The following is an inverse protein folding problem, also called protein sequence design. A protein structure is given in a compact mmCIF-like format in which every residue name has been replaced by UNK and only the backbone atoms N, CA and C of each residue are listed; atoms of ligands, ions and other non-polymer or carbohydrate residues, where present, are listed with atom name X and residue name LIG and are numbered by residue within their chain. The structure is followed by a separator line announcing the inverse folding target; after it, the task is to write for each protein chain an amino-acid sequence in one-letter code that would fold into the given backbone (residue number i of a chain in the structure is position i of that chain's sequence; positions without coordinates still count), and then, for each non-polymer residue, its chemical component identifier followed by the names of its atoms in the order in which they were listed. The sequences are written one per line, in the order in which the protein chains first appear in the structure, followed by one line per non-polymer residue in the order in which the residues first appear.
data_IF_349377739507
#
_entry.id   IF_349377739507
#
_cell.length_a   1.000
_cell.length_b   1.000
_cell.length_c   1.000
_cell.angle_alpha   90.00
_cell.angle_beta   90.00
_cell.angle_gamma   90.00
#
_symmetry.space_group_name_H-M   'P 1'
#
loop_
_entity.id
_entity.type
_entity.pdbx_description
1 polymer ?
#
# COMPACT_ATOMS: atom_id res chain seq x y z
N UNK A 1 -13.38 -7.57 4.48
CA UNK A 1 -14.01 -6.41 4.06
C UNK A 1 -12.90 -6.05 3.24
N UNK A 2 -13.08 -5.08 1.67
CA UNK A 2 -12.21 -4.21 1.39
C UNK A 2 -12.15 -3.03 1.38
N UNK A 3 -11.43 -2.09 2.06
CA UNK A 3 -11.47 -1.09 2.70
C UNK A 3 -12.39 0.14 1.88
N UNK A 4 -11.77 0.38 0.14
CA UNK A 4 -12.78 0.67 -0.52
C UNK A 4 -14.09 0.81 -0.16
N UNK A 5 -15.01 -0.70 -0.26
CA UNK A 5 -16.36 -1.20 0.03
C UNK A 5 -16.54 -0.15 1.52
N UNK A 6 -15.66 -0.20 2.45
CA UNK A 6 -16.66 0.83 3.62
C UNK A 6 -16.13 2.54 3.22
N UNK A 7 -15.85 2.71 1.86
CA UNK A 7 -16.04 4.45 1.44
C UNK A 7 -14.73 4.75 1.98
N UNK A 8 -13.16 4.13 1.82
CA UNK A 8 -11.75 4.86 2.50
C UNK A 8 -10.94 4.67 1.33
N UNK A 9 -10.42 5.72 0.59
CA UNK A 9 -9.14 5.43 0.04
C UNK A 9 -8.00 5.09 0.32
N UNK A 10 -7.92 4.06 0.42
CA UNK A 10 -6.79 3.43 1.01
C UNK A 10 -4.97 3.45 0.50
N UNK A 11 -4.27 4.02 0.94
CA UNK A 11 -3.08 4.09 0.43
C UNK A 11 -2.20 3.28 0.60
N UNK A 12 -0.79 2.42 -0.20
CA UNK A 12 -0.11 1.50 -0.38
C UNK A 12 1.42 1.82 0.91
N UNK A 13 1.80 1.73 1.83
CA UNK A 13 3.05 2.05 2.38
C UNK A 13 4.55 1.04 2.54
N UNK A 14 4.92 2.07 1.95
CA UNK A 14 6.24 0.53 1.98
C UNK A 14 7.68 1.09 1.99
N UNK A 15 8.46 0.30 2.70
CA UNK A 15 10.10 0.09 2.27
C UNK A 15 10.25 1.31 0.80
N UNK A 16 11.57 2.25 0.82
CA UNK A 16 12.08 3.28 -0.45
C UNK A 16 12.65 1.83 -1.16
N UNK A 17 12.88 1.33 -1.04
CA UNK A 17 13.40 0.15 -2.05
C UNK A 17 12.26 -0.24 -2.65
N UNK A 18 11.24 -0.36 -2.15
CA UNK A 18 10.17 -1.24 -2.77
C UNK A 18 9.14 -0.80 -3.96
N UNK A 19 9.38 0.46 -3.25
CA UNK A 19 7.92 1.81 -3.77
C UNK A 19 8.23 1.86 -5.52
N UNK A 20 9.16 1.85 -6.30
CA UNK A 20 9.10 1.52 -7.93
C UNK A 20 8.60 0.37 -8.05
N UNK A 21 8.94 -0.95 -7.88
CA UNK A 21 8.62 -2.04 -7.90
C UNK A 21 6.81 -2.76 -7.98
N UNK A 22 6.54 -2.07 -6.81
CA UNK A 22 5.03 -2.08 -5.95
C UNK A 22 4.24 -1.00 -7.34
N UNK A 23 4.45 0.42 -7.25
CA UNK A 23 3.75 1.03 -7.98
C UNK A 23 3.98 0.52 -10.02
N UNK A 24 4.98 -0.12 -9.97
CA UNK A 24 4.89 -0.72 -11.62
C UNK A 24 3.84 -1.30 -11.72
N UNK A 25 3.49 -2.82 -10.28
CA UNK A 25 2.72 -3.94 -10.26
C UNK A 25 1.86 -3.30 -9.69
N UNK A 26 1.42 -2.43 -9.20
CA UNK A 26 0.00 -2.02 -8.66
C UNK A 26 -0.68 -1.21 -10.05
N UNK A 27 0.29 -0.18 -10.93
CA UNK A 27 -0.64 0.05 -12.09
C UNK A 27 -1.30 -0.60 -12.68
N UNK A 28 -0.63 -2.02 -12.84
CA UNK A 28 -1.84 -3.27 -14.03
C UNK A 28 -2.70 -3.50 -13.19
N UNK A 29 -2.88 -3.63 -11.89
CA UNK A 29 -3.69 -4.13 -11.07
C UNK A 29 -4.90 -3.46 -10.15
N UNK A 30 -4.33 -2.19 -9.74
CA UNK A 30 -4.88 -1.43 -8.80
C UNK A 30 -4.81 -0.15 -9.24
N UNK A 31 -4.78 0.46 -10.41
CA UNK A 31 -4.39 1.67 -10.91
C UNK A 31 -4.68 3.25 -10.02
N UNK A 32 -5.81 2.89 -9.35
CA UNK A 32 -5.86 4.50 -8.49
C UNK A 32 -5.04 4.26 -7.21
N UNK A 33 -4.68 3.29 -6.90
CA UNK A 33 -4.23 2.92 -5.66
C UNK A 33 -2.87 3.71 -5.15
N UNK A 34 -2.95 4.88 -4.33
CA UNK A 34 -1.65 5.08 -4.39
C UNK A 34 -0.43 4.54 -3.56
N UNK A 35 1.02 4.81 -3.88
CA UNK A 35 1.60 3.78 -3.17
C UNK A 35 3.22 4.55 -2.89
N UNK A 36 3.36 4.65 -1.68
CA UNK A 36 4.34 5.60 -0.76
C UNK A 36 5.38 4.78 0.39
N UNK A 37 6.45 5.37 -0.13
CA UNK A 37 7.67 5.11 1.03
C UNK A 37 7.03 5.97 2.30
N UNK A 38 8.08 5.29 3.15
CA UNK A 38 7.92 5.32 4.50
C UNK A 38 8.52 7.63 4.74
N UNK A 39 9.67 7.59 3.99
CA UNK A 39 10.24 8.92 3.40
C UNK A 39 9.29 9.75 2.76
N UNK A 40 7.91 9.44 2.42
CA UNK A 40 7.00 10.50 1.71
C UNK A 40 6.24 11.01 2.65
N UNK A 41 6.20 10.05 3.60
CA UNK A 41 5.63 10.92 5.11
C UNK A 41 5.76 11.69 5.48
N UNK A 42 5.05 12.52 6.01
CA UNK A 42 5.02 13.97 6.50
C UNK A 42 5.22 13.72 8.13
N UNK A 43 5.73 13.71 8.97
CA UNK A 43 6.17 13.64 10.48
C UNK A 43 4.81 13.85 11.32
N UNK A 44 3.91 14.73 10.93
CA UNK A 44 2.79 15.37 11.20
C UNK A 44 1.28 14.51 10.69
N UNK A 45 1.50 13.73 9.88
CA UNK A 45 0.05 12.89 10.15
C UNK A 45 0.22 11.72 11.07
N UNK A 46 -1.26 11.63 11.18
CA UNK A 46 -1.56 10.68 11.83
C UNK A 46 -2.77 9.32 10.71
N UNK A 47 -1.69 8.00 11.30
CA UNK A 47 -1.87 7.22 10.14
C UNK A 47 -2.87 6.17 10.69
N UNK A 48 -3.99 5.78 10.23
CA UNK A 48 -5.02 4.96 10.44
C UNK A 48 -4.60 3.27 9.81
N UNK A 49 -3.94 2.88 10.88
CA UNK A 49 -3.71 1.19 9.89
C UNK A 49 -4.73 0.21 9.74
N UNK A 50 -5.39 0.32 8.59
CA UNK A 50 -6.76 -0.30 8.53
C UNK A 50 -5.76 -1.75 7.61
N UNK A 51 -4.68 -2.05 7.89
CA UNK A 51 -3.94 -3.47 7.48
C UNK A 51 -2.83 -4.05 7.13
N UNK A 52 -1.89 -4.90 7.00
CA UNK A 52 -0.68 -5.66 6.08
C UNK A 52 -0.86 -6.52 5.34
N UNK A 53 -0.31 -6.28 4.04
CA UNK A 53 0.10 -7.17 3.27
C UNK A 53 1.10 -8.31 3.68
N UNK A 54 0.90 -9.94 3.51
CA UNK A 54 2.03 -10.61 4.01
C UNK A 54 1.57 -11.24 2.92
N UNK A 55 3.03 -12.19 2.42
CA UNK A 55 3.02 -12.73 1.44
C UNK A 55 2.90 -14.19 2.35
N UNK A 56 1.54 -15.40 1.89
CA UNK A 56 2.18 -16.27 2.49
C UNK A 56 2.86 -17.38 1.65
N UNK A 57 3.73 -17.60 2.06
CA UNK A 57 5.00 -18.81 1.22
C UNK A 57 3.72 -20.20 1.20
N UNK A 58 3.53 -20.21 -0.27
CA UNK A 58 2.80 -21.55 -0.99
C UNK A 58 3.78 -22.15 -0.77
N UNK A 59 3.87 -23.14 -0.18
CA UNK A 59 5.32 -24.47 0.07
C UNK A 59 4.31 -25.43 -1.37
N UNK A 60 5.11 -24.92 -2.80
CA UNK A 60 5.17 -26.06 -3.78
C UNK A 60 5.67 -27.31 -3.58
#
# INVERSE_FOLDING_TARGET
RSAEQLGHEPVLVCAPSLRPAMRSFLARTIPHMPVLSYEELADHLTIDALGSVTLEASNA
#
